data_IF_900173937707
#
_entry.id   IF_900173937707
#
_cell.length_a   1.000
_cell.length_b   1.000
_cell.length_c   1.000
_cell.angle_alpha   90.00
_cell.angle_beta   90.00
_cell.angle_gamma   90.00
#
_symmetry.space_group_name_H-M   'P 1'
#
loop_
_entity.id
_entity.type
_entity.pdbx_description
1 polymer ?
#
# COMPACT_ATOMS: atom_id res chain seq x y z
N UNK A 1 -16.55 4.49 -16.15
CA UNK A 1 -15.26 4.58 -16.55
C UNK A 1 -14.31 3.56 -16.91
N UNK A 2 -13.29 3.80 -17.59
CA UNK A 2 -12.48 2.81 -17.49
C UNK A 2 -11.30 3.91 -17.86
N UNK A 3 -10.06 3.97 -16.92
CA UNK A 3 -8.51 4.79 -16.52
C UNK A 3 -7.72 3.84 -17.12
N UNK A 4 -6.87 3.74 -17.86
CA UNK A 4 -5.89 2.89 -18.60
C UNK A 4 -4.43 3.33 -18.63
N UNK A 5 -3.93 3.18 -17.74
CA UNK A 5 -2.42 3.42 -17.39
C UNK A 5 -1.41 2.64 -18.17
N UNK A 6 -0.10 2.76 -18.43
CA UNK A 6 1.35 1.86 -18.36
C UNK A 6 1.67 2.08 -17.10
N UNK A 7 2.41 1.12 -17.23
CA UNK A 7 3.00 0.86 -15.77
C UNK A 7 3.75 1.96 -15.33
N UNK A 8 4.61 2.63 -16.11
CA UNK A 8 5.65 3.77 -16.11
C UNK A 8 4.47 5.07 -15.55
N UNK A 9 3.80 5.27 -16.23
CA UNK A 9 2.67 6.36 -15.55
C UNK A 9 2.54 6.19 -14.26
N UNK A 10 1.84 4.72 -14.34
CA UNK A 10 1.50 4.07 -12.87
C UNK A 10 3.07 4.56 -11.59
N UNK A 11 3.84 4.45 -12.13
CA UNK A 11 5.25 4.38 -10.98
C UNK A 11 4.91 6.15 -10.80
N UNK A 12 5.59 7.27 -11.91
CA UNK A 12 5.21 8.32 -11.84
C UNK A 12 4.61 8.74 -10.89
N UNK A 13 3.01 8.70 -11.42
CA UNK A 13 1.94 8.97 -10.52
C UNK A 13 2.09 8.56 -8.75
N UNK A 14 2.90 7.36 -8.45
CA UNK A 14 3.08 6.91 -7.53
C UNK A 14 4.07 7.84 -6.51
N UNK A 15 4.81 7.81 -7.54
CA UNK A 15 6.63 8.98 -6.53
C UNK A 15 5.88 10.32 -6.17
N UNK A 16 5.13 10.60 -7.21
CA UNK A 16 5.01 12.25 -7.08
C UNK A 16 3.96 12.24 -5.70
N UNK A 17 3.48 10.94 -5.41
CA UNK A 17 1.96 10.71 -3.66
C UNK A 17 2.62 10.33 -2.77
N UNK A 18 4.15 10.03 -2.86
CA UNK A 18 4.80 9.18 -1.83
C UNK A 18 5.34 10.30 -1.02
N UNK A 19 5.06 10.13 0.47
CA UNK A 19 5.42 10.74 1.75
C UNK A 19 5.92 9.28 2.43
N UNK A 20 7.43 9.93 2.71
CA UNK A 20 8.40 9.10 3.55
C UNK A 20 7.85 9.87 4.69
N UNK A 21 7.49 8.64 6.35
CA UNK A 21 7.50 8.95 7.23
C UNK A 21 8.27 8.34 8.29
N UNK A 22 9.02 8.80 8.50
CA UNK A 22 10.23 8.69 9.89
C UNK A 22 9.40 7.67 10.86
N UNK A 23 9.98 6.69 11.41
CA UNK A 23 10.05 5.97 12.26
C UNK A 23 10.77 6.49 13.81
N UNK A 24 10.10 6.43 14.37
CA UNK A 24 10.56 7.07 16.06
C UNK A 24 11.73 5.94 16.31
N UNK A 25 11.96 4.88 15.49
CA UNK A 25 13.11 4.20 16.33
C UNK A 25 14.33 3.60 14.95
N UNK A 26 15.39 3.52 15.91
CA UNK A 26 16.50 3.49 14.39
C UNK A 26 17.08 2.60 14.14
N UNK A 27 16.54 2.06 13.06
CA UNK A 27 17.39 0.24 12.33
C UNK A 27 17.00 1.09 10.87
N UNK A 28 17.10 1.97 10.32
CA UNK A 28 17.18 2.70 9.49
C UNK A 28 16.64 2.04 7.98
N UNK A 29 14.86 1.31 8.21
CA UNK A 29 14.16 0.93 7.90
C UNK A 29 12.72 2.01 7.94
N UNK A 30 12.54 2.78 6.73
CA UNK A 30 11.53 3.60 6.80
C UNK A 30 10.65 2.94 6.17
N UNK A 31 9.02 3.32 7.16
CA UNK A 31 7.95 2.99 6.34
C UNK A 31 7.70 3.99 5.17
N UNK A 32 6.92 3.60 4.10
CA UNK A 32 6.70 4.19 3.43
C UNK A 32 4.83 4.47 2.80
N UNK A 33 4.77 5.40 2.73
CA UNK A 33 3.19 5.70 2.24
C UNK A 33 2.97 6.13 1.38
N UNK A 34 2.13 5.76 0.22
CA UNK A 34 1.86 6.19 -0.93
C UNK A 34 0.53 6.69 -0.87
N UNK A 35 0.19 8.11 -1.08
CA UNK A 35 -1.24 8.54 -1.16
C UNK A 35 -1.78 8.48 -2.41
N UNK A 36 -3.53 7.49 -2.35
CA UNK A 36 -3.67 7.45 -4.17
C UNK A 36 -3.81 8.48 -4.53
N UNK A 37 -3.28 8.47 -6.17
CA UNK A 37 -3.51 9.91 -6.52
C UNK A 37 -5.04 10.42 -7.00
N UNK A 38 -4.94 11.47 -6.32
CA UNK A 38 -6.49 12.72 -5.88
C UNK A 38 -7.62 12.00 -7.47
N UNK A 39 -6.86 12.15 -8.64
CA UNK A 39 -7.81 11.72 -10.08
C UNK A 39 -8.05 10.32 -9.97
N UNK A 40 -7.48 9.97 -9.47
CA UNK A 40 -7.53 8.21 -9.71
C UNK A 40 -8.95 7.31 -8.47
N UNK A 41 -8.55 8.40 -7.09
CA UNK A 41 -9.59 7.80 -5.80
C UNK A 41 -8.63 8.68 -4.71
N UNK A 42 -8.91 7.99 -3.63
CA UNK A 42 -8.80 8.35 -2.31
C UNK A 42 -8.43 7.32 -1.39
N UNK A 43 -7.55 7.60 -0.65
CA UNK A 43 -6.43 6.75 0.40
C UNK A 43 -5.42 6.41 0.33
N UNK A 44 -4.77 5.45 0.45
CA UNK A 44 -3.15 5.33 0.48
C UNK A 44 -2.95 3.51 0.53
N UNK A 45 -1.62 3.14 0.15
CA UNK A 45 -0.57 2.18 -0.28
C UNK A 45 0.31 2.52 0.89
N UNK A 46 0.59 1.62 2.12
CA UNK A 46 1.57 1.25 3.13
C UNK A 46 2.51 0.53 3.08
N UNK A 47 3.73 0.58 3.03
CA UNK A 47 4.65 -0.47 2.97
C UNK A 47 5.75 -0.92 4.48
N UNK A 48 5.79 -1.41 4.61
CA UNK A 48 6.50 -1.55 5.98
C UNK A 48 7.39 -2.76 5.90
N UNK A 49 8.32 -2.79 5.78
CA UNK A 49 9.32 -3.27 5.74
C UNK A 49 9.58 -4.33 6.95
N UNK A 50 9.39 -5.34 6.71
CA UNK A 50 10.07 -6.37 8.39
C UNK A 50 11.09 -7.48 7.72
N UNK A 51 12.20 -6.89 8.11
CA UNK A 51 13.49 -7.75 7.78
C UNK A 51 13.60 -7.72 6.33
N UNK A 52 13.46 -9.44 5.60
CA UNK A 52 13.59 -10.33 4.99
C UNK A 52 11.86 -10.17 4.21
N UNK A 53 10.46 -9.52 4.63
CA UNK A 53 9.65 -9.72 3.99
C UNK A 53 9.21 -7.98 4.62
N UNK A 54 7.99 -7.81 3.39
CA UNK A 54 7.56 -6.42 3.00
C UNK A 54 5.73 -6.52 3.25
N UNK A 55 5.72 -6.00 4.48
CA UNK A 55 4.15 -6.33 4.96
C UNK A 55 3.68 -4.60 4.03
N UNK A 56 2.57 -5.21 2.66
CA UNK A 56 1.97 -4.19 2.20
C UNK A 56 0.14 -4.09 2.68
N UNK A 57 -0.07 -2.83 2.97
CA UNK A 57 -0.69 -2.76 3.47
C UNK A 57 -1.81 -1.68 2.35
N UNK A 58 -2.86 -2.14 1.82
CA UNK A 58 -3.93 -1.65 0.61
C UNK A 58 -5.41 -0.91 1.27
N UNK A 59 -5.30 0.54 1.69
CA UNK A 59 -6.79 0.70 1.99
C UNK A 59 -6.68 2.13 1.13
N UNK A 60 -7.49 1.86 -0.22
CA UNK A 60 -7.28 3.61 -1.25
C UNK A 60 -8.83 2.75 -1.65
N UNK A 61 -9.48 3.38 -1.92
CA UNK A 61 -10.67 3.24 -3.21
C UNK A 61 -10.81 4.27 -4.30
N UNK A 62 -10.87 3.19 -5.53
CA UNK A 62 -10.67 3.87 -6.88
C UNK A 62 -12.06 4.40 -7.46
N UNK A 63 -12.11 5.76 -7.78
CA UNK A 63 -13.29 6.37 -8.52
C UNK A 63 -13.97 5.79 -9.89
N UNK A 64 -12.75 5.04 -10.05
CA UNK A 64 -12.79 4.28 -11.87
C UNK A 64 -12.34 2.99 -12.11
N UNK A 65 -12.79 2.37 -13.06
CA UNK A 65 -11.80 1.00 -13.10
C UNK A 65 -10.61 1.39 -13.40
N UNK A 66 -9.37 0.76 -12.67
CA UNK A 66 -8.26 1.17 -13.25
C UNK A 66 -7.03 0.04 -13.85
N UNK A 67 -7.17 -0.32 -15.45
CA UNK A 67 -6.48 -1.17 -15.92
C UNK A 67 -4.59 -0.17 -16.09
N UNK A 68 -3.84 -1.54 -15.35
CA UNK A 68 -2.36 -1.00 -15.73
C UNK A 68 -2.13 -2.20 -16.82
N UNK A 69 -1.45 -1.38 -18.12
CA UNK A 69 -0.55 -2.09 -19.35
C UNK A 69 0.99 -2.53 -18.16
N UNK A 70 0.96 -4.03 -18.23
CA UNK A 70 2.14 -4.27 -17.53
C UNK A 70 2.97 -5.19 -19.00
N UNK A 71 4.40 -5.24 -18.94
CA UNK A 71 5.50 -5.73 -19.61
C UNK A 71 5.09 -6.69 -18.69
N UNK A 72 5.09 -8.23 -19.34
CA UNK A 72 5.65 -9.15 -18.38
C UNK A 72 6.58 -9.31 -18.52
N UNK A 73 6.51 -9.12 -16.95
CA UNK A 73 8.32 -9.48 -16.28
C UNK A 73 7.74 -10.56 -15.39
N UNK A 74 8.51 -11.26 -15.20
CA UNK A 74 8.90 -12.54 -14.29
C UNK A 74 9.10 -12.04 -13.18
N UNK A 75 8.63 -11.77 -12.11
CA UNK A 75 8.51 -11.41 -10.58
C UNK A 75 9.33 -12.44 -9.85
N UNK A 76 9.90 -12.34 -9.51
CA UNK A 76 11.05 -13.50 -8.63
C UNK A 76 10.15 -13.68 -7.03
N UNK A 77 9.19 -12.66 -6.81
CA UNK A 77 8.66 -13.00 -5.55
C UNK A 77 6.99 -13.61 -5.43
N UNK A 78 7.12 -14.56 -4.33
CA UNK A 78 5.80 -14.78 -3.63
C UNK A 78 4.91 -13.55 -3.13
N UNK A 79 3.97 -13.41 -3.50
CA UNK A 79 2.98 -12.39 -2.99
C UNK A 79 1.79 -13.41 -2.16
N UNK A 80 1.06 -13.14 -0.87
CA UNK A 80 0.36 -13.59 -0.78
C UNK A 80 -0.57 -12.19 0.18
N UNK A 81 -2.31 -12.40 -0.85
CA UNK A 81 -3.21 -11.60 0.00
C UNK A 81 -4.35 -12.33 0.73
N UNK A 82 -4.47 -11.41 1.39
CA UNK A 82 -5.86 -11.54 2.50
C UNK A 82 -6.47 -10.01 2.26
N UNK A 83 -7.89 -10.68 2.68
CA UNK A 83 -8.87 -9.61 2.80
C UNK A 83 -9.04 -9.34 4.36
N UNK A 84 -8.81 -8.47 5.19
CA UNK A 84 -8.85 -7.97 6.77
C UNK A 84 -10.29 -7.44 6.18
N UNK A 85 -11.21 -7.87 7.47
CA UNK A 85 -12.50 -7.46 7.64
C UNK A 85 -12.49 -6.79 9.33
N UNK A 86 -12.41 -5.73 9.75
CA UNK A 86 -12.84 -5.68 10.75
C UNK A 86 -14.18 -5.82 11.30
N UNK A 87 -14.39 -6.80 12.11
CA UNK A 87 -15.72 -6.46 13.15
C UNK A 87 -15.50 -5.55 13.85
N UNK A 88 -15.99 -4.31 14.02
CA UNK A 88 -16.05 -3.06 14.94
C UNK A 88 -17.11 -4.40 16.96
N UNK A 89 -16.40 -5.47 16.94
CA UNK A 89 -16.83 -6.12 18.46
C UNK A 89 -16.17 -5.17 19.35
N UNK A 90 -16.53 -4.06 19.81
CA UNK A 90 -16.15 -3.60 20.78
C UNK A 90 -15.79 -4.70 22.16
N UNK A 91 -14.47 -6.07 22.04
CA UNK A 91 -14.26 -6.12 22.83
C UNK A 91 -12.83 -6.07 23.53
N UNK A 92 -13.07 -4.75 24.71
CA UNK A 92 -12.31 -4.98 25.32
C UNK A 92 -11.36 -6.13 25.90
N UNK A 93 -10.79 -6.50 25.51
CA UNK A 93 -9.90 -7.94 26.13
C UNK A 93 -8.50 -7.88 25.48
N UNK A 94 -7.40 -7.17 25.71
CA UNK A 94 -6.24 -6.89 25.70
C UNK A 94 -5.29 -6.51 26.23
N UNK A 95 -4.92 -6.87 27.67
CA UNK A 95 -3.99 -5.93 28.58
C UNK A 95 -2.70 -5.44 27.89
N UNK A 96 -1.99 -4.54 27.95
CA UNK A 96 -0.87 -4.20 27.98
C UNK A 96 0.52 -5.03 28.23
N UNK A 97 0.93 -5.15 26.93
CA UNK A 97 2.61 -5.48 27.14
C UNK A 97 2.92 -4.90 27.86
N UNK A 98 3.68 -5.49 28.93
CA UNK A 98 4.52 -4.91 29.79
C UNK A 98 6.03 -4.94 29.09
#
# INVERSE_FOLDING_TARGET
MTITLSEQELKQLSLANTQPQPFPEDDGQTDFIQQCPPHLGRGYMRWIPLRDIILLIHNYELQENLMVLKPSVLTNCVEFGFRISGTNSVHRAGQNFR
#
